data_IF_899642950876
#
_entry.id   IF_899642950876
#
_cell.length_a   1.000
_cell.length_b   1.000
_cell.length_c   1.000
_cell.angle_alpha   90.00
_cell.angle_beta   90.00
_cell.angle_gamma   90.00
#
_symmetry.space_group_name_H-M   'P 1'
#
loop_
_entity.id
_entity.type
_entity.pdbx_description
1 polymer ?
#
# COMPACT_ATOMS: atom_id res chain seq x y z
N UNK A 1 -8.37 6.05 1.73
CA UNK A 1 -8.45 5.90 3.25
C UNK A 1 -7.78 5.19 4.14
N UNK A 2 -6.41 6.01 5.50
CA UNK A 2 -5.78 5.43 6.02
C UNK A 2 -6.38 4.29 6.65
N UNK A 3 -5.78 3.31 6.66
CA UNK A 3 -5.95 1.99 8.03
C UNK A 3 -6.36 3.00 9.29
N UNK A 4 -6.84 2.57 9.99
CA UNK A 4 -7.58 2.91 11.17
C UNK A 4 -6.04 2.58 12.37
N UNK A 5 -5.01 3.25 12.45
CA UNK A 5 -4.23 3.43 13.43
C UNK A 5 -4.99 3.85 14.28
N UNK A 6 -5.33 2.86 15.44
CA UNK A 6 -5.91 2.49 16.82
C UNK A 6 -4.91 4.10 17.39
N UNK A 7 -5.08 5.18 17.47
CA UNK A 7 -4.39 6.04 18.35
C UNK A 7 -5.32 6.49 19.47
N UNK A 8 -4.14 6.43 20.53
CA UNK A 8 -4.71 7.03 21.69
C UNK A 8 -5.00 8.14 21.95
N UNK A 9 -6.61 8.37 21.94
CA UNK A 9 -6.71 9.86 22.00
C UNK A 9 -6.54 10.92 22.87
N UNK A 10 -6.04 10.16 24.10
CA UNK A 10 -6.11 10.51 25.31
C UNK A 10 -4.85 11.79 25.81
N UNK A 11 -4.22 11.81 24.82
CA UNK A 11 -2.69 12.47 24.80
C UNK A 11 -2.98 13.35 23.77
N UNK A 12 -2.54 14.54 24.35
CA UNK A 12 -2.07 16.15 23.10
C UNK A 12 -1.32 15.58 21.85
N UNK A 13 -0.60 14.90 21.76
CA UNK A 13 0.16 14.34 21.28
C UNK A 13 -0.32 13.36 20.34
N UNK A 14 -1.43 12.90 20.27
CA UNK A 14 -2.44 12.03 19.65
C UNK A 14 -3.08 12.83 18.60
N UNK A 15 -3.83 14.02 18.92
CA UNK A 15 -4.31 14.63 18.44
C UNK A 15 -3.83 15.65 17.83
N UNK A 16 -2.35 16.13 18.16
CA UNK A 16 -1.73 16.73 17.04
C UNK A 16 -0.97 15.68 15.57
N UNK A 17 -1.02 14.84 15.71
CA UNK A 17 -0.14 13.96 14.94
C UNK A 17 -1.74 13.44 14.16
N UNK A 18 -2.95 13.44 14.86
CA UNK A 18 -3.84 12.86 13.32
C UNK A 18 -4.41 14.08 12.98
N UNK A 19 -4.10 15.59 13.44
CA UNK A 19 -4.06 16.88 12.59
C UNK A 19 -3.41 16.93 11.70
N UNK A 20 -2.08 16.61 11.75
CA UNK A 20 -0.85 16.69 10.86
C UNK A 20 -0.96 15.51 9.67
N UNK A 21 -1.64 14.60 10.24
CA UNK A 21 -2.19 13.71 9.17
C UNK A 21 -3.31 13.98 8.05
N UNK A 22 -4.47 14.28 8.77
CA UNK A 22 -5.20 15.59 8.10
C UNK A 22 -4.39 16.63 7.31
N UNK A 23 -3.79 16.90 7.27
CA UNK A 23 -3.00 18.44 7.10
C UNK A 23 -2.41 17.69 5.68
N UNK A 24 -1.71 16.69 5.55
CA UNK A 24 -0.87 16.28 4.94
C UNK A 24 -1.49 15.81 3.77
N UNK A 25 -2.71 15.15 4.40
CA UNK A 25 -3.78 14.10 2.78
C UNK A 25 -4.70 15.69 2.08
N UNK A 26 -4.43 16.80 2.82
CA UNK A 26 -5.71 17.31 2.28
C UNK A 26 -4.74 18.64 1.27
N UNK A 27 -3.52 18.65 1.58
CA UNK A 27 -2.27 19.45 0.52
C UNK A 27 -2.13 18.30 -0.67
N UNK A 28 -2.15 17.18 -0.18
CA UNK A 28 -1.73 16.08 -1.20
C UNK A 28 -3.44 15.95 -2.20
N UNK A 29 -4.69 15.83 -1.56
CA UNK A 29 -5.86 15.80 -2.49
C UNK A 29 -5.92 17.25 -3.24
N UNK A 30 -5.75 18.56 -2.42
CA UNK A 30 -5.84 19.85 -2.99
C UNK A 30 -4.44 20.59 -2.86
N UNK A 31 -3.83 20.82 -3.76
CA UNK A 31 -2.16 21.10 -3.92
C UNK A 31 -2.81 22.49 -4.79
N UNK A 32 -2.02 23.42 -3.57
CA UNK A 32 -2.41 25.25 -3.71
C UNK A 32 -3.47 25.17 -2.57
N UNK A 33 -3.55 24.44 -1.87
CA UNK A 33 -4.74 24.72 -0.99
C UNK A 33 -3.68 25.75 0.33
N UNK A 34 -4.33 26.80 0.84
CA UNK A 34 -3.87 27.61 1.78
C UNK A 34 -3.97 27.48 2.80
N UNK A 35 -3.34 28.07 4.06
CA UNK A 35 -3.40 27.63 5.31
C UNK A 35 -5.04 28.03 6.19
N UNK A 36 -5.52 28.82 5.57
CA UNK A 36 -7.16 29.25 6.07
C UNK A 36 -8.28 28.16 5.50
N UNK A 37 -7.99 27.42 4.46
CA UNK A 37 -9.28 26.63 3.95
C UNK A 37 -8.58 25.77 4.72
N UNK A 38 -7.09 24.54 4.74
CA UNK A 38 -7.01 23.89 6.38
C UNK A 38 -7.66 24.19 7.08
N UNK A 39 -7.30 25.48 7.69
CA UNK A 39 -8.48 25.23 9.44
C UNK A 39 -9.59 25.32 9.18
N UNK A 40 -9.95 25.81 8.16
CA UNK A 40 -11.71 25.49 8.39
C UNK A 40 -11.96 23.88 8.18
N UNK A 41 -11.31 23.59 7.15
CA UNK A 41 -10.98 22.10 7.05
C UNK A 41 -10.74 20.94 8.17
N UNK A 42 -10.00 21.17 8.47
CA UNK A 42 -9.31 20.46 10.06
C UNK A 42 -10.28 20.70 11.09
N UNK A 43 -10.76 22.13 10.90
CA UNK A 43 -11.49 22.40 12.33
C UNK A 43 -10.70 22.61 13.58
N UNK A 44 -9.49 23.44 13.39
CA UNK A 44 -8.94 23.66 14.31
C UNK A 44 -8.15 25.64 14.13
N UNK A 45 -8.13 25.79 14.82
CA UNK A 45 -7.28 27.51 14.45
C UNK A 45 -5.93 27.87 13.91
N UNK A 46 -6.24 28.98 13.38
CA UNK A 46 -5.11 29.70 12.03
C UNK A 46 -3.63 29.05 13.20
N UNK A 47 -3.69 29.35 13.99
CA UNK A 47 -2.56 29.47 14.75
C UNK A 47 -1.59 27.65 14.69
N UNK A 48 -2.90 27.12 15.05
CA UNK A 48 -2.96 25.65 15.13
C UNK A 48 -2.14 24.96 13.61
N UNK A 49 -3.09 25.40 12.70
CA UNK A 49 -2.38 24.91 11.30
C UNK A 49 -0.91 25.84 10.81
N UNK A 50 -1.00 26.75 11.36
CA UNK A 50 0.25 27.27 11.22
C UNK A 50 1.93 26.84 11.63
N UNK A 51 1.55 26.29 12.93
CA UNK A 51 2.23 25.73 13.66
C UNK A 51 2.55 24.15 13.00
N UNK A 52 1.43 23.25 12.25
CA UNK A 52 1.65 22.49 11.73
C UNK A 52 2.32 22.43 10.25
N UNK A 53 2.19 23.67 9.93
CA UNK A 53 2.64 23.78 8.31
C UNK A 53 4.26 24.30 8.31
N UNK A 54 4.52 25.15 9.94
CA UNK A 54 5.62 25.53 9.74
C UNK A 54 6.67 23.96 10.26
N UNK A 55 6.31 23.32 11.10
CA UNK A 55 6.79 21.94 10.88
C UNK A 55 6.57 20.82 9.73
N UNK A 56 6.43 20.99 9.12
CA UNK A 56 6.02 20.07 7.76
C UNK A 56 6.80 20.79 6.63
N UNK A 57 6.91 22.27 6.80
CA UNK A 57 7.79 22.86 5.49
C UNK A 57 9.17 23.02 6.27
N UNK A 58 9.69 22.65 7.50
CA UNK A 58 10.70 22.23 7.65
C UNK A 58 11.58 21.29 8.02
N UNK A 59 10.22 20.31 7.92
CA UNK A 59 11.03 18.61 7.72
C UNK A 59 10.94 19.01 6.14
N UNK A 60 11.13 19.82 5.49
CA UNK A 60 11.06 19.56 3.57
C UNK A 60 9.87 18.64 3.12
N UNK A 61 8.82 18.25 3.55
CA UNK A 61 7.41 18.00 3.53
C UNK A 61 6.66 18.33 2.61
N UNK A 62 6.45 19.52 3.16
CA UNK A 62 5.61 20.55 1.91
C UNK A 62 6.47 21.66 1.65
N UNK A 63 6.39 22.04 0.59
CA UNK A 63 6.54 23.63 0.22
C UNK A 63 5.74 24.56 -0.13
N UNK A 64 5.88 25.58 -0.16
CA UNK A 64 5.04 26.93 -0.40
C UNK A 64 4.99 27.05 -1.97
N UNK A 65 4.10 27.25 -3.09
CA UNK A 65 3.91 27.41 -4.50
C UNK A 65 2.70 28.86 -4.10
N UNK A 66 2.54 29.53 -5.59
CA UNK A 66 1.85 30.44 -5.42
C UNK A 66 0.84 30.03 -6.25
N UNK A 67 -0.42 30.52 -5.37
CA UNK A 67 -1.93 30.28 -5.41
C UNK A 67 -2.33 30.72 -6.61
N UNK A 68 -2.85 29.44 -7.10
CA UNK A 68 -3.70 29.75 -8.55
C UNK A 68 -5.17 30.35 -8.47
N UNK A 69 -5.61 30.23 -7.04
CA UNK A 69 -6.78 30.91 -6.67
C UNK A 69 -6.80 32.51 -6.45
N UNK A 70 -5.93 33.69 -7.33
CA UNK A 70 -6.32 34.73 -7.01
C UNK A 70 -7.30 35.17 -7.89
N UNK A 71 -8.23 35.25 -7.29
CA UNK A 71 -9.72 35.96 -7.67
C UNK A 71 -9.46 37.02 -7.73
N UNK A 72 -9.53 38.29 -8.34
CA UNK A 72 -8.78 39.44 -8.60
C UNK A 72 -9.02 40.80 -7.76
N UNK A 73 -9.53 40.41 -6.16
CA UNK A 73 -9.53 41.09 -5.00
C UNK A 73 -7.97 41.94 -5.08
N UNK A 74 -7.97 43.61 -4.48
CA UNK A 74 -6.58 43.90 -3.82
C UNK A 74 -6.29 43.38 -2.95
N UNK A 75 -5.65 41.93 -2.61
CA UNK A 75 -5.38 41.67 -1.41
C UNK A 75 -3.56 41.40 -1.63
N UNK A 76 -3.07 40.77 0.00
CA UNK A 76 -1.83 40.12 -0.12
C UNK A 76 -2.29 38.93 -0.55
N UNK A 77 -1.15 38.52 -1.93
CA UNK A 77 -1.00 37.13 -2.33
C UNK A 77 -0.90 35.85 -1.67
N UNK A 78 -1.96 34.84 -2.02
CA UNK A 78 -2.19 33.85 -0.76
C UNK A 78 -1.19 32.72 -1.47
N UNK A 79 -0.26 32.01 0.01
CA UNK A 79 0.36 31.18 -0.53
C UNK A 79 0.01 29.80 -0.14
N UNK A 80 0.04 28.72 -1.86
CA UNK A 80 -0.42 27.78 -1.34
C UNK A 80 0.29 26.67 -0.86
N UNK A 81 -0.04 25.56 -0.61
CA UNK A 81 1.13 24.37 -0.07
C UNK A 81 0.64 23.11 -1.13
N UNK A 82 2.21 22.79 -1.15
CA UNK A 82 2.27 21.89 -1.79
C UNK A 82 2.98 20.36 -1.05
N UNK A 83 2.69 19.45 -1.53
CA UNK A 83 3.72 18.04 -1.36
C UNK A 83 5.17 18.26 -1.60
N UNK A 84 6.01 17.93 -1.01
CA UNK A 84 7.27 18.40 -1.67
C UNK A 84 7.69 16.58 -1.86
N UNK A 85 8.03 15.98 -3.16
CA UNK A 85 8.30 14.64 -3.06
C UNK A 85 9.62 14.30 -2.78
N UNK A 86 10.13 15.16 -2.65
CA UNK A 86 11.90 14.63 -2.11
C UNK A 86 12.28 14.72 -1.20
N UNK A 87 10.85 15.03 0.07
CA UNK A 87 10.75 14.98 1.66
C UNK A 87 10.79 14.04 2.10
N UNK A 88 10.51 12.73 1.10
CA UNK A 88 10.10 11.43 1.53
C UNK A 88 10.51 10.59 0.41
N UNK A 89 10.50 9.09 0.36
CA UNK A 89 10.30 7.90 -0.21
C UNK A 89 9.35 6.80 0.99
N UNK A 90 8.87 6.28 0.05
CA UNK A 90 8.52 4.73 0.23
C UNK A 90 8.70 3.68 -0.77
N UNK A 91 8.79 2.34 -0.16
CA UNK A 91 9.37 1.49 -0.80
C UNK A 91 8.01 0.14 -1.21
N UNK A 92 7.67 -0.27 -2.13
CA UNK A 92 7.35 -1.44 -2.73
C UNK A 92 7.49 -2.97 -2.81
N UNK A 93 7.51 -3.52 -1.89
CA UNK A 93 7.67 -4.88 -2.10
C UNK A 93 6.62 -5.60 -2.79
N UNK A 94 7.10 -6.56 -4.17
CA UNK A 94 5.66 -7.45 -4.66
C UNK A 94 6.51 -8.92 -5.04
N UNK A 95 5.77 -9.92 -4.30
CA UNK A 95 6.79 -11.49 -4.46
C UNK A 95 5.52 -12.01 -5.04
N UNK A 96 5.36 -12.20 -6.26
CA UNK A 96 4.78 -13.40 -6.62
C UNK A 96 5.48 -14.88 -6.77
N UNK A 97 5.34 -15.84 -7.04
CA UNK A 97 5.45 -17.23 -8.11
C UNK A 97 6.57 -16.69 -8.84
N UNK A 98 6.29 -15.72 -10.10
CA UNK A 98 6.60 -15.82 -11.34
C UNK A 98 7.60 -14.44 -11.08
N UNK A 99 7.54 -13.78 -10.66
CA UNK A 99 8.62 -12.91 -9.95
C UNK A 99 8.43 -12.18 -9.11
N UNK A 100 9.67 -11.85 -8.40
CA UNK A 100 9.14 -10.28 -7.31
C UNK A 100 10.13 -9.42 -7.65
N UNK A 101 10.23 -8.06 -7.35
CA UNK A 101 9.55 -6.64 -7.79
C UNK A 101 10.23 -5.76 -6.55
N UNK A 102 11.20 -4.74 -6.46
CA UNK A 102 11.09 -3.94 -5.48
C UNK A 102 10.48 -2.32 -6.41
N UNK A 103 10.03 -1.69 -5.69
CA UNK A 103 9.75 -0.25 -6.25
C UNK A 103 9.69 0.66 -5.45
N UNK A 104 10.64 1.50 -5.77
CA UNK A 104 11.34 2.66 -5.17
C UNK A 104 10.53 4.23 -5.53
N UNK A 105 9.58 4.51 -4.80
CA UNK A 105 8.44 5.94 -5.23
C UNK A 105 8.60 6.79 -4.53
N UNK A 106 8.22 8.05 -4.54
CA UNK A 106 8.43 9.40 -3.35
C UNK A 106 7.43 9.39 -2.43
N UNK A 107 7.08 10.80 -1.65
CA UNK A 107 5.68 10.12 -0.81
C UNK A 107 4.92 10.73 -1.62
N UNK A 108 4.79 11.57 -2.97
CA UNK A 108 3.55 11.96 -4.05
C UNK A 108 2.92 10.45 -4.30
N UNK A 109 3.95 9.34 -4.50
CA UNK A 109 3.33 8.66 -5.69
C UNK A 109 4.27 8.51 -7.02
N UNK A 110 4.84 9.00 -7.20
CA UNK A 110 5.98 8.83 -8.37
C UNK A 110 6.77 8.14 -8.10
N UNK A 111 6.61 7.06 -9.08
CA UNK A 111 8.08 5.90 -9.33
C UNK A 111 9.27 6.15 -9.40
N UNK A 112 10.05 6.00 -8.97
CA UNK A 112 11.97 6.48 -9.05
C UNK A 112 12.58 5.49 -9.78
N UNK A 113 12.27 4.43 -9.28
CA UNK A 113 13.19 2.85 -9.56
C UNK A 113 11.88 2.02 -9.27
N UNK A 114 12.00 1.03 -10.19
CA UNK A 114 11.21 -0.22 -10.44
C UNK A 114 12.66 -1.20 -10.75
N UNK A 115 13.16 -2.27 -9.70
CA UNK A 115 14.02 -3.43 -9.95
C UNK A 115 13.30 -4.64 -9.87
N UNK A 116 13.64 -5.45 -10.85
CA UNK A 116 13.36 -7.11 -10.45
C UNK A 116 14.16 -7.83 -9.52
N UNK A 117 13.84 -8.33 -8.53
CA UNK A 117 14.74 -9.25 -7.65
C UNK A 117 14.62 -10.90 -8.26
N UNK A 118 15.71 -11.13 -8.30
CA UNK A 118 15.84 -13.19 -8.92
C UNK A 118 16.08 -13.99 -8.11
N UNK A 119 15.63 -14.36 -7.30
CA UNK A 119 15.88 -15.64 -5.84
C UNK A 119 16.29 -16.82 -6.69
N UNK A 120 16.95 -17.25 -6.69
CA UNK A 120 17.61 -18.32 -6.79
C UNK A 120 16.60 -19.28 -6.42
N UNK A 121 16.26 -19.58 -4.67
CA UNK A 121 15.18 -20.39 -4.06
C UNK A 121 14.17 -19.53 -4.16
N UNK A 122 13.20 -19.04 -4.79
CA UNK A 122 12.25 -18.41 -4.34
C UNK A 122 11.57 -18.70 -3.30
N UNK A 123 11.44 -20.41 -3.14
CA UNK A 123 10.44 -21.36 -2.52
C UNK A 123 11.01 -21.08 -1.08
N UNK A 124 12.25 -20.52 -0.47
CA UNK A 124 12.70 -20.57 0.33
C UNK A 124 12.44 -18.98 0.80
N UNK A 125 11.69 -18.61 1.77
CA UNK A 125 11.50 -17.43 2.01
C UNK A 125 12.19 -16.86 2.92
N UNK A 126 13.61 -17.29 3.62
CA UNK A 126 14.73 -16.63 3.88
C UNK A 126 15.51 -16.16 3.39
N UNK A 127 15.78 -17.30 1.80
CA UNK A 127 16.66 -16.97 1.32
C UNK A 127 16.03 -15.68 0.11
N UNK A 128 14.81 -15.88 -0.33
CA UNK A 128 13.98 -14.58 -1.18
C UNK A 128 14.11 -13.48 -0.01
N UNK A 129 13.84 -13.22 0.84
CA UNK A 129 13.58 -12.42 2.30
C UNK A 129 15.53 -11.85 2.04
N UNK A 130 16.47 -12.46 2.10
CA UNK A 130 17.72 -11.89 1.81
C UNK A 130 17.96 -11.19 0.69
N UNK A 131 17.71 -11.55 -0.15
CA UNK A 131 17.72 -11.39 -1.51
C UNK A 131 16.93 -9.57 -1.88
N UNK A 132 15.68 -10.07 -1.52
CA UNK A 132 14.93 -8.55 -1.32
C UNK A 132 15.77 -7.49 -0.69
N UNK A 133 16.32 -7.70 0.80
CA UNK A 133 17.33 -6.85 1.62
C UNK A 133 18.28 -6.00 0.78
N UNK A 134 19.21 -7.68 -0.20
CA UNK A 134 20.28 -6.70 -0.98
C UNK A 134 20.15 -5.66 -1.46
N UNK A 135 18.87 -6.59 -2.88
CA UNK A 135 18.11 -5.33 -3.73
C UNK A 135 17.59 -4.51 -3.76
N UNK A 136 17.26 -3.83 -2.19
CA UNK A 136 16.33 -2.76 -1.74
C UNK A 136 18.09 -2.52 -0.97
N UNK A 137 19.21 -2.41 -0.70
CA UNK A 137 20.25 -1.70 -0.11
C UNK A 137 20.58 -1.13 -1.39
N UNK A 138 20.64 -1.71 -2.58
CA UNK A 138 21.06 -1.64 -3.78
C UNK A 138 20.30 -0.37 -4.38
N UNK A 139 19.21 -0.40 -4.36
CA UNK A 139 18.12 0.51 -4.86
C UNK A 139 18.45 2.19 -4.19
N UNK A 140 18.39 1.50 -2.60
CA UNK A 140 18.56 2.99 -1.72
C UNK A 140 20.09 3.53 -2.05
N UNK A 141 20.79 2.80 -2.29
CA UNK A 141 22.35 3.66 -2.81
C UNK A 141 21.96 4.30 -4.09
N UNK A 142 21.54 4.00 -4.96
CA UNK A 142 21.69 4.23 -6.34
C UNK A 142 20.88 5.61 -6.47
N UNK A 143 19.92 5.41 -5.62
CA UNK A 143 18.94 7.23 -5.18
C UNK A 143 19.75 7.82 -4.10
N UNK A 144 20.52 7.51 -3.88
CA UNK A 144 21.08 8.36 -2.51
C UNK A 144 19.95 8.80 -1.60
N UNK A 145 19.61 7.32 -1.23
CA UNK A 145 18.34 7.69 -0.34
C UNK A 145 18.22 7.70 1.06
N UNK A 146 18.73 8.46 2.28
CA UNK A 146 18.72 9.11 3.29
C UNK A 146 18.07 7.66 4.15
N UNK A 147 18.44 7.16 5.22
CA UNK A 147 17.99 6.37 5.63
C UNK A 147 17.02 6.76 7.04
N UNK A 148 16.98 7.96 7.29
CA UNK A 148 15.72 8.56 7.79
C UNK A 148 14.44 9.05 6.89
N UNK A 149 14.53 9.34 5.30
CA UNK A 149 14.48 9.30 4.86
C UNK A 149 13.03 8.31 4.21
N UNK A 150 13.45 7.23 4.42
CA UNK A 150 12.91 6.30 4.09
C UNK A 150 11.36 5.75 4.81
N UNK A 151 10.19 6.63 4.67
CA UNK A 151 9.43 6.70 5.32
C UNK A 151 8.85 4.66 6.05
N UNK A 152 8.64 4.11 5.31
CA UNK A 152 8.07 2.57 5.06
C UNK A 152 8.00 1.91 3.92
N UNK A 153 8.16 0.56 4.22
CA UNK A 153 7.84 -0.68 3.15
C UNK A 153 6.26 -1.40 3.45
N UNK A 154 5.53 -1.18 1.76
CA UNK A 154 4.77 -1.61 1.68
C UNK A 154 5.06 -3.16 0.93
N UNK A 155 4.43 -4.37 2.06
CA UNK A 155 4.84 -5.58 1.32
C UNK A 155 4.01 -6.43 0.34
N UNK A 156 3.85 -6.97 -1.04
CA UNK A 156 2.70 -7.47 -1.40
C UNK A 156 3.38 -9.22 -1.45
N UNK A 157 2.23 -9.81 -0.99
CA UNK A 157 2.41 -11.35 -1.33
C UNK A 157 1.57 -12.11 -1.84
N UNK A 158 1.37 -12.74 -2.34
CA UNK A 158 0.48 -13.87 -3.06
C UNK A 158 0.26 -14.99 -2.04
N UNK A 159 -0.63 -14.85 -1.24
CA UNK A 159 -0.29 -16.04 0.18
C UNK A 159 -1.94 -15.17 0.97
N UNK A 160 -2.04 -15.80 2.03
CA UNK A 160 -3.28 -15.77 3.06
C UNK A 160 -2.28 -15.25 4.26
N UNK A 161 -3.34 -13.80 4.69
CA UNK A 161 -2.78 -13.14 6.20
C UNK A 161 -3.60 -13.06 6.91
N UNK A 162 -3.17 -13.32 8.38
CA UNK A 162 -4.10 -13.72 9.83
C UNK A 162 -4.26 -12.30 9.75
N UNK A 163 -5.35 -11.69 10.47
CA UNK A 163 -5.95 -10.18 10.28
C UNK A 163 -5.91 -10.09 11.56
N UNK A 164 -5.09 -10.17 12.40
CA UNK A 164 -5.13 -9.43 13.73
C UNK A 164 -3.10 -9.49 13.83
N UNK A 165 -2.01 -10.27 13.50
CA UNK A 165 -0.68 -10.25 13.66
C UNK A 165 -0.28 -9.91 12.26
N UNK A 166 -0.54 -9.84 10.58
CA UNK A 166 -0.36 -9.92 9.66
C UNK A 166 0.98 -10.95 9.73
N UNK A 167 0.41 -11.87 10.08
CA UNK A 167 1.58 -13.09 9.98
C UNK A 167 1.42 -13.96 8.46
N UNK A 168 1.98 -14.62 8.05
CA UNK A 168 1.54 -15.45 6.35
C UNK A 168 1.02 -17.14 6.93
N UNK A 169 -0.21 -17.19 7.00
CA UNK A 169 -0.67 -18.31 7.49
C UNK A 169 0.12 -19.34 6.08
N UNK A 170 -0.27 -19.42 4.65
CA UNK A 170 0.28 -20.04 3.92
C UNK A 170 0.48 -19.06 2.41
N UNK A 171 1.12 -19.36 1.54
CA UNK A 171 1.64 -18.82 0.34
C UNK A 171 1.70 -20.23 -0.46
N UNK A 172 0.42 -20.50 -1.25
CA UNK A 172 0.97 -22.24 -1.98
C UNK A 172 1.67 -22.02 -3.37
N UNK A 173 1.32 -21.33 -4.17
CA UNK A 173 2.44 -21.14 -4.99
C UNK A 173 3.41 -20.56 -5.12
N UNK A 174 3.95 -20.15 -3.63
CA UNK A 174 5.07 -20.07 -3.34
C UNK A 174 5.77 -20.99 -3.02
N UNK A 175 4.87 -21.62 -2.06
CA UNK A 175 5.32 -22.96 -1.17
C UNK A 175 6.38 -22.69 0.04
N UNK A 176 5.84 -21.53 0.83
CA UNK A 176 5.76 -20.84 1.45
C UNK A 176 5.57 -21.76 3.07
N UNK A 177 5.40 -21.76 4.00
CA UNK A 177 5.08 -22.19 5.09
C UNK A 177 4.26 -20.55 6.27
N UNK A 178 3.70 -21.07 7.17
CA UNK A 178 3.00 -20.31 8.03
C UNK A 178 4.63 -19.48 8.98
N UNK A 179 4.69 -18.60 9.04
CA UNK A 179 5.74 -17.27 9.61
C UNK A 179 5.18 -16.18 10.08
N UNK A 180 5.76 -15.76 11.33
CA UNK A 180 5.89 -14.30 11.22
C UNK A 180 6.81 -13.16 10.14
N UNK A 181 5.83 -13.22 9.16
CA UNK A 181 6.39 -12.36 8.10
C UNK A 181 7.09 -10.69 8.38
N UNK A 182 5.74 -10.21 9.32
CA UNK A 182 6.20 -8.72 9.57
C UNK A 182 7.03 -8.56 10.17
N UNK A 183 7.21 -9.80 11.68
CA UNK A 183 8.91 -9.53 12.17
C UNK A 183 10.26 -9.77 11.26
N UNK A 184 9.70 -10.18 10.81
CA UNK A 184 10.79 -10.57 9.80
C UNK A 184 11.24 -9.45 8.71
N UNK A 185 10.40 -8.68 8.21
CA UNK A 185 10.65 -7.71 7.68
C UNK A 185 10.79 -6.57 8.17
N UNK A 186 10.14 -6.13 9.30
CA UNK A 186 10.59 -5.15 10.55
C UNK A 186 11.76 -5.24 10.85
N UNK A 187 12.43 -6.50 11.17
CA UNK A 187 14.23 -6.89 11.22
C UNK A 187 14.93 -6.15 10.51
N UNK A 188 14.71 -6.88 9.05
CA UNK A 188 15.26 -6.57 7.46
C UNK A 188 15.49 -5.22 7.01
N UNK A 189 14.30 -4.28 7.35
CA UNK A 189 14.08 -2.72 7.39
C UNK A 189 14.49 -1.77 8.21
N UNK A 190 13.90 -2.40 9.72
CA UNK A 190 13.81 -1.28 10.85
C UNK A 190 13.11 -0.20 10.36
N UNK A 191 12.17 -0.24 9.90
CA UNK A 191 10.82 0.72 9.20
C UNK A 191 9.42 -0.07 9.79
N UNK A 192 8.81 1.26 9.13
CA UNK A 192 7.10 0.37 9.59
C UNK A 192 6.71 -0.18 8.25
N UNK A 193 6.40 -1.72 8.25
CA UNK A 193 6.52 -2.41 7.04
C UNK A 193 4.42 -2.48 7.50
N UNK A 194 3.93 -2.61 6.23
CA UNK A 194 2.50 -2.95 5.81
C UNK A 194 2.79 -4.21 4.97
N UNK A 195 1.77 -5.07 5.71
CA UNK A 195 2.01 -6.20 4.55
C UNK A 195 0.26 -6.36 3.95
N UNK A 196 0.40 -6.81 2.51
CA UNK A 196 -0.83 -7.11 2.35
C UNK A 196 -0.58 -8.03 1.41
N UNK A 197 -2.27 -8.88 1.03
CA UNK A 197 -2.46 -9.76 -0.41
C UNK A 197 -2.18 -8.81 -1.65
N UNK A 198 -1.63 -9.49 -2.64
CA UNK A 198 -1.14 -9.09 -3.82
C UNK A 198 -2.53 -8.41 -4.64
N UNK A 199 -3.56 -9.32 -4.31
CA UNK A 199 -4.83 -8.55 -5.46
C UNK A 199 -5.74 -7.53 -4.78
N UNK A 200 -5.61 -7.29 -3.12
CA UNK A 200 -5.95 -6.32 -2.46
C UNK A 200 -5.20 -5.13 -2.93
N UNK A 201 -3.74 -5.57 -2.77
CA UNK A 201 -3.17 -4.33 -3.49
C UNK A 201 -3.22 -3.55 -4.55
N UNK A 202 -3.32 -4.29 -5.66
CA UNK A 202 -4.02 -4.05 -6.98
C UNK A 202 -5.55 -3.15 -6.81
N UNK A 203 -6.18 -3.71 -6.41
CA UNK A 203 -7.64 -3.14 -5.90
C UNK A 203 -7.35 -1.71 -5.78
N UNK A 204 -6.76 -1.81 -4.10
CA UNK A 204 -6.15 -0.70 -3.79
C UNK A 204 -5.37 0.65 -4.91
N UNK A 205 -4.31 0.22 -5.44
CA UNK A 205 -4.04 0.96 -6.44
C UNK A 205 -4.77 1.62 -7.58
N UNK A 206 -5.69 0.61 -8.02
CA UNK A 206 -6.81 0.98 -8.74
C UNK A 206 -7.20 2.04 -8.37
N UNK A 207 -8.13 1.68 -7.10
CA UNK A 207 -9.03 2.66 -6.57
C UNK A 207 -8.64 4.08 -6.30
N UNK A 208 -7.10 3.79 -5.81
CA UNK A 208 -6.62 5.76 -5.02
C UNK A 208 -5.99 6.32 -6.67
N UNK A 209 -4.71 5.40 -7.49
CA UNK A 209 -4.06 6.18 -8.72
C UNK A 209 -3.95 5.80 -9.98
N UNK A 210 -5.19 4.86 -10.06
CA UNK A 210 -6.40 3.87 -11.83
C UNK A 210 -7.26 4.63 -12.28
N UNK A 211 -7.69 3.79 -13.42
CA UNK A 211 -8.91 4.80 -13.63
C UNK A 211 -10.22 4.34 -12.89
N UNK A 212 -10.24 3.95 -12.03
CA UNK A 212 -11.40 3.82 -10.57
C UNK A 212 -11.01 4.24 -10.12
N UNK A 213 -10.13 5.49 -10.24
CA UNK A 213 -10.12 6.64 -8.61
C UNK A 213 -11.45 7.46 -8.53
N UNK A 214 -11.51 7.21 -7.02
CA UNK A 214 -12.96 7.72 -6.36
C UNK A 214 -13.93 7.03 -6.79
N UNK A 215 -13.91 5.84 -7.09
CA UNK A 215 -15.14 4.70 -7.23
C UNK A 215 -15.26 4.30 -5.98
N UNK A 216 -16.76 4.05 -5.18
CA UNK A 216 -16.40 3.77 -3.76
C UNK A 216 -17.00 2.81 -3.81
N UNK A 217 -17.51 1.75 -4.92
CA UNK A 217 -17.80 0.02 -4.92
C UNK A 217 -17.03 -0.14 -5.94
N UNK A 218 -16.45 -1.47 -5.63
CA UNK A 218 -15.91 -2.25 -6.83
C UNK A 218 -15.17 -3.56 -6.31
N UNK A 219 -15.29 -4.64 -7.14
CA UNK A 219 -15.03 -5.48 -8.03
C UNK A 219 -13.52 -6.02 -8.34
N UNK A 220 -12.47 -6.59 -7.81
CA UNK A 220 -11.45 -6.98 -8.81
C UNK A 220 -11.32 -8.23 -8.66
N UNK A 221 -11.22 -8.32 -9.85
CA UNK A 221 -11.08 -10.53 -10.21
C UNK A 221 -9.93 -10.51 -11.06
N UNK A 222 -8.57 -11.07 -10.00
CA UNK A 222 -7.03 -11.45 -10.80
C UNK A 222 -7.21 -13.07 -11.14
N UNK A 223 -7.22 -13.02 -12.65
CA UNK A 223 -7.09 -14.43 -13.06
C UNK A 223 -5.14 -14.65 -13.64
N UNK A 224 -4.63 -15.02 -12.78
CA UNK A 224 -3.28 -15.61 -13.02
C UNK A 224 -2.65 -16.56 -12.58
N UNK A 225 -1.79 -17.30 -11.97
CA UNK A 225 -1.30 -18.74 -11.63
C UNK A 225 -2.49 -18.98 -10.88
N UNK A 226 -3.20 -18.31 -10.03
CA UNK A 226 -4.04 -18.15 -9.09
C UNK A 226 -4.92 -17.17 -9.84
N UNK A 227 -6.43 -17.40 -9.07
CA UNK A 227 -7.88 -16.61 -8.84
C UNK A 227 -7.59 -16.03 -7.89
N UNK A 228 -7.62 -14.64 -7.60
CA UNK A 228 -8.14 -14.13 -6.35
C UNK A 228 -8.76 -12.98 -6.67
N UNK A 229 -9.48 -12.34 -5.37
CA UNK A 229 -10.35 -11.18 -5.29
C UNK A 229 -10.14 -10.18 -4.68
N UNK A 230 -10.89 -8.89 -4.97
CA UNK A 230 -10.52 -8.40 -4.12
C UNK A 230 -12.09 -7.45 -4.03
N UNK A 231 -12.80 -6.92 -2.84
CA UNK A 231 -13.87 -5.85 -2.88
C UNK A 231 -13.64 -4.98 -2.27
N UNK A 232 -13.92 -3.07 -2.48
CA UNK A 232 -14.11 -2.56 -1.90
C UNK A 232 -15.32 -1.59 -2.14
N UNK A 233 -16.01 -1.37 -0.88
CA UNK A 233 -17.43 -0.69 -0.56
C UNK A 233 -17.44 0.45 0.20
N UNK A 234 -18.14 1.16 0.15
CA UNK A 234 -18.16 2.47 0.92
C UNK A 234 -16.60 3.26 0.72
N UNK A 235 -15.74 2.89 -0.55
CA UNK A 235 -14.47 3.09 -0.08
C UNK A 235 -13.28 2.97 0.63
N UNK A 236 -13.40 1.23 1.26
CA UNK A 236 -12.76 0.42 1.84
C UNK A 236 -12.96 -0.61 1.90
N UNK A 237 -11.59 -1.27 1.41
CA UNK A 237 -11.04 -2.79 1.40
C UNK A 237 -12.17 -3.45 1.95
N UNK A 238 -13.22 -4.46 2.07
CA UNK A 238 -13.66 -5.47 2.66
C UNK A 238 -12.58 -7.05 3.10
N UNK A 239 -12.67 -6.67 4.36
CA UNK A 239 -11.54 -7.72 5.00
C UNK A 239 -11.95 -9.07 5.42
N UNK A 240 -13.20 -8.44 6.14
CA UNK A 240 -14.16 -10.23 6.55
C UNK A 240 -13.40 -10.12 8.17
N UNK A 241 -13.92 -10.76 9.04
CA UNK A 241 -13.41 -11.35 10.58
C UNK A 241 -12.02 -11.91 10.27
N UNK A 242 -12.25 -13.00 8.89
CA UNK A 242 -10.72 -13.56 8.97
C UNK A 242 -10.00 -13.26 8.41
N UNK A 243 -10.20 -12.08 7.46
CA UNK A 243 -9.03 -11.68 6.44
C UNK A 243 -9.23 -12.48 4.99
N UNK A 244 -10.64 -12.52 4.85
CA UNK A 244 -10.84 -13.59 3.51
C UNK A 244 -12.05 -12.66 2.81
N UNK A 245 -12.21 -11.74 2.92
CA UNK A 245 -13.41 -10.77 2.50
C UNK A 245 -13.03 -10.73 0.78
N UNK A 246 -14.13 -10.88 0.07
CA UNK A 246 -13.79 -10.71 -1.32
C UNK A 246 -12.71 -11.69 -2.15
N UNK A 247 -12.31 -12.78 -1.46
CA UNK A 247 -11.38 -14.00 -2.02
C UNK A 247 -12.53 -14.87 -2.57
N UNK A 248 -12.83 -14.83 -3.96
CA UNK A 248 -13.51 -15.21 -5.15
C UNK A 248 -12.75 -16.41 -5.31
N UNK A 249 -11.49 -17.06 -5.48
CA UNK A 249 -11.08 -18.33 -6.21
C UNK A 249 -11.77 -19.45 -5.87
N UNK A 250 -12.06 -19.72 -4.09
CA UNK A 250 -12.64 -20.70 -3.61
C UNK A 250 -14.27 -20.82 -3.16
N UNK A 251 -14.82 -19.90 -4.25
CA UNK A 251 -16.75 -20.18 -4.75
C UNK A 251 -16.76 -21.47 -5.64
N UNK A 252 -17.40 -22.17 -5.06
CA UNK A 252 -17.82 -23.86 -5.69
C UNK A 252 -18.21 -23.00 -6.93
N UNK A 253 -17.70 -23.63 -8.23
CA UNK A 253 -18.16 -23.31 -9.58
C UNK A 253 -18.68 -24.26 -10.31
N UNK A 254 -17.90 -25.39 -9.84
CA UNK A 254 -17.90 -26.98 -10.82
C UNK A 254 -18.47 -27.92 -9.69
N UNK A 255 -19.61 -28.37 -9.48
CA UNK A 255 -19.74 -29.71 -8.10
C UNK A 255 -19.21 -30.83 -8.65
N UNK A 256 -18.40 -31.07 -7.34
CA UNK A 256 -17.17 -32.64 -7.77
C UNK A 256 -16.33 -31.86 -8.94
N UNK A 257 -16.42 -30.95 -9.31
CA UNK A 257 -14.71 -30.45 -10.21
C UNK A 257 -13.42 -30.67 -9.54
N UNK A 258 -12.69 -30.54 -10.24
CA UNK A 258 -10.67 -30.87 -9.34
C UNK A 258 -10.64 -31.20 -7.99
N UNK A 259 -10.21 -31.30 -7.48
CA UNK A 259 -9.41 -31.14 -6.44
C UNK A 259 -8.32 -29.59 -6.00
N UNK A 260 -8.81 -28.54 -5.21
CA UNK A 260 -8.35 -27.79 -5.24
C UNK A 260 -6.83 -27.94 -4.05
N UNK A 261 -6.15 -26.83 -4.05
CA UNK A 261 -5.28 -26.53 -2.69
C UNK A 261 -6.25 -26.39 -1.71
N UNK A 262 -6.84 -25.45 -1.84
CA UNK A 262 -7.52 -25.10 -0.28
C UNK A 262 -8.21 -26.80 0.36
N UNK A 263 -8.42 -27.86 -0.26
CA UNK A 263 -8.90 -29.10 -0.03
C UNK A 263 -10.04 -29.27 -0.28
N UNK A 264 -10.89 -28.35 -0.92
CA UNK A 264 -12.11 -28.32 -1.56
C UNK A 264 -12.23 -28.70 -2.95
N UNK A 265 -13.34 -29.57 -3.54
CA UNK A 265 -13.51 -29.85 -5.19
C UNK A 265 -14.38 -28.53 -5.74
N UNK A 266 -14.37 -28.45 -7.13
CA UNK A 266 -14.12 -27.87 -8.14
C UNK A 266 -15.03 -26.23 -7.78
N UNK A 267 -13.55 -25.73 -7.03
CA UNK A 267 -12.99 -24.19 -6.52
C UNK A 267 -13.77 -23.63 -7.84
N UNK A 268 -13.42 -22.23 -7.98
CA UNK A 268 -12.94 -21.35 -9.11
C UNK A 268 -11.98 -21.55 -9.70
N UNK A 269 -11.32 -21.26 -8.68
CA UNK A 269 -9.25 -21.17 -9.02
C UNK A 269 -9.46 -22.59 -9.73
N UNK A 270 -9.89 -23.64 -9.95
CA UNK A 270 -9.70 -24.93 -10.32
C UNK A 270 -10.06 -24.90 -11.61
N UNK A 271 -10.87 -23.81 -12.58
CA UNK A 271 -11.52 -24.09 -13.73
C UNK A 271 -11.10 -22.66 -14.44
N UNK A 272 -10.83 -21.62 -14.05
CA UNK A 272 -10.35 -20.47 -14.44
C UNK A 272 -9.49 -19.75 -13.89
N UNK A 273 -8.28 -20.05 -13.44
CA UNK A 273 -6.93 -19.93 -13.21
C UNK A 273 -6.05 -20.09 -14.74
N UNK A 274 -4.35 -19.22 -14.78
CA UNK A 274 -3.54 -19.92 -14.74
C UNK A 274 -3.36 -21.37 -14.99
N UNK A 275 -3.21 -21.91 -13.72
CA UNK A 275 -2.99 -23.16 -13.64
C UNK A 275 -4.14 -24.13 -13.90
N UNK A 276 -5.20 -23.55 -13.95
CA UNK A 276 -6.18 -24.51 -14.64
C UNK A 276 -6.21 -24.55 -15.92
N UNK A 277 -5.66 -23.56 -16.76
CA UNK A 277 -5.13 -24.05 -18.24
C UNK A 277 -4.30 -24.46 -18.52
N UNK A 278 -3.43 -24.30 -18.02
CA UNK A 278 -1.86 -25.13 -18.23
C UNK A 278 -2.39 -26.58 -17.70
N UNK A 279 -3.07 -26.85 -16.75
CA UNK A 279 -3.37 -28.38 -16.41
C UNK A 279 -3.81 -28.72 -17.34
N UNK A 280 -5.09 -28.08 -18.05
CA UNK A 280 -5.92 -28.72 -19.07
C UNK A 280 -4.92 -28.98 -20.33
N UNK A 281 -4.09 -28.08 -20.93
CA UNK A 281 -3.35 -28.14 -21.97
C UNK A 281 -2.17 -29.49 -21.66
N UNK A 282 -1.84 -30.12 -20.33
CA UNK A 282 -1.06 -31.28 -20.05
C UNK A 282 0.28 -30.21 -19.77
N UNK A 283 0.55 -29.26 -19.67
CA UNK A 283 1.91 -28.36 -19.56
C UNK A 283 2.43 -28.02 -17.70
#
# INVERSE_FOLDING_TARGET
MALPMRFDMSTGDGVRKTNRARVMRLIHNAPGVDRTELALSVGVSNAAITNIVNELLRAGLVREIDSQHSSGARGRKRVGLQIDGSGGYVMGVNVLATNVSIVLADICGSVIDETDVNPTQIRNPDHTLSEIQKTADVVLQRHDVPADRLFGVGFSVAGYLDSESRSLQRAPYLGWPRFDLKKSLESIFGKIVTIENVTRCIALAENRFGLLSGINDMVLIRSALGLGGAVITAGQLLRGSQNFGGDMGHLLAVPDGPVCSCGKRGCLNTVASGWAVMHKLGT
#
